data_IF_497929471157
#
_entry.id   IF_497929471157
#
_cell.length_a   1.000
_cell.length_b   1.000
_cell.length_c   1.000
_cell.angle_alpha   90.00
_cell.angle_beta   90.00
_cell.angle_gamma   90.00
#
_symmetry.space_group_name_H-M   'P 1'
#
loop_
_entity.id
_entity.type
_entity.pdbx_description
1 polymer ?
#
# COMPACT_ATOMS: atom_id res chain seq x y z
N UNK A 1 9.51 5.37 13.82
CA UNK A 1 10.24 4.94 12.63
C UNK A 1 11.25 6.36 11.73
N UNK A 2 10.93 7.41 11.92
CA UNK A 2 11.67 8.45 10.95
C UNK A 2 13.19 8.78 11.29
N UNK A 3 14.23 8.12 12.61
CA UNK A 3 14.85 8.34 12.75
C UNK A 3 15.82 7.40 11.61
N UNK A 4 15.34 6.22 11.37
CA UNK A 4 15.55 5.52 10.74
C UNK A 4 16.12 5.51 9.14
N UNK A 5 14.27 6.12 8.92
CA UNK A 5 15.03 6.76 6.98
C UNK A 5 15.41 8.15 6.91
N UNK A 6 15.87 9.04 7.63
CA UNK A 6 16.51 10.27 7.96
C UNK A 6 18.17 9.56 7.54
N UNK A 7 18.57 8.59 9.08
CA UNK A 7 19.58 7.85 8.64
C UNK A 7 20.43 7.52 7.90
N UNK A 8 18.93 6.26 6.56
CA UNK A 8 19.28 6.46 5.46
C UNK A 8 19.10 6.93 4.33
N UNK A 9 19.49 7.51 3.83
CA UNK A 9 19.42 8.32 2.67
C UNK A 9 17.62 8.84 2.47
N UNK A 10 16.76 9.11 3.27
CA UNK A 10 15.23 9.33 3.04
C UNK A 10 15.56 10.87 3.33
N UNK A 11 14.80 11.94 2.25
CA UNK A 11 15.10 13.26 2.29
C UNK A 11 13.61 13.99 2.81
N UNK A 12 12.38 13.11 2.93
CA UNK A 12 11.23 13.70 3.01
C UNK A 12 10.66 12.45 3.51
N UNK A 13 9.92 12.48 5.13
CA UNK A 13 8.87 11.80 5.19
C UNK A 13 7.58 12.51 5.25
N UNK A 14 6.70 11.54 4.71
CA UNK A 14 5.09 12.00 4.97
C UNK A 14 4.07 11.58 5.85
N UNK A 15 4.08 11.92 6.79
CA UNK A 15 3.39 11.65 8.35
C UNK A 15 2.62 11.82 8.54
N UNK A 16 1.23 11.16 9.31
CA UNK A 16 0.17 11.60 9.92
C UNK A 16 0.09 13.30 9.61
N UNK A 17 0.50 13.96 10.92
CA UNK A 17 0.51 15.39 11.31
C UNK A 17 0.73 16.08 9.72
N UNK A 18 0.84 15.82 8.83
CA UNK A 18 0.63 16.92 7.64
C UNK A 18 -0.90 16.57 7.02
N UNK A 19 -1.12 15.39 7.38
CA UNK A 19 -2.31 15.08 6.14
C UNK A 19 -3.15 16.17 6.37
N UNK A 20 -3.70 16.98 5.70
CA UNK A 20 -4.95 17.99 5.77
C UNK A 20 -6.52 17.19 5.59
N UNK A 21 -7.43 17.41 6.19
CA UNK A 21 -8.48 17.19 6.35
C UNK A 21 -8.80 15.80 5.68
N UNK A 22 -8.12 14.57 6.60
CA UNK A 22 -8.33 13.09 5.85
C UNK A 22 -9.70 12.88 5.81
N UNK A 23 -10.19 11.88 4.90
CA UNK A 23 -11.51 11.57 4.97
C UNK A 23 -11.77 10.43 5.56
N UNK A 24 -11.09 10.07 6.32
CA UNK A 24 -11.02 8.83 7.73
C UNK A 24 -9.99 8.82 8.41
N UNK A 25 -10.11 8.73 9.61
CA UNK A 25 -8.58 8.59 10.61
C UNK A 25 -8.87 7.32 11.31
N UNK A 26 -8.38 6.13 11.44
CA UNK A 26 -8.09 4.86 12.45
C UNK A 26 -7.50 4.78 13.23
N UNK A 27 -7.09 3.99 14.09
CA UNK A 27 -5.96 3.78 15.31
C UNK A 27 -4.58 3.45 14.84
N UNK A 28 -4.90 3.65 13.64
CA UNK A 28 -3.96 3.49 12.86
C UNK A 28 -3.35 4.00 11.78
N UNK A 29 -4.13 5.62 11.96
CA UNK A 29 -4.04 6.80 11.49
C UNK A 29 -4.79 6.80 10.25
N UNK A 30 -4.40 7.69 8.92
CA UNK A 30 -5.08 8.09 7.85
C UNK A 30 -5.79 6.57 6.83
N UNK A 31 -6.24 6.53 6.47
CA UNK A 31 -6.88 5.36 5.35
C UNK A 31 -6.22 5.64 4.51
N UNK A 32 -6.14 4.06 3.44
CA UNK A 32 -5.40 3.50 2.27
C UNK A 32 -5.80 4.69 1.24
N UNK A 33 -6.70 4.65 1.33
CA UNK A 33 -7.81 6.05 0.48
C UNK A 33 -6.92 7.33 0.06
N UNK A 34 -6.59 7.67 1.49
CA UNK A 34 -5.97 9.05 1.52
C UNK A 34 -4.88 9.06 1.79
N UNK A 35 -4.08 7.98 1.85
CA UNK A 35 -2.58 8.07 1.79
C UNK A 35 -2.09 7.81 0.31
N UNK A 36 -3.12 7.29 -0.62
CA UNK A 36 -2.89 7.34 -2.12
C UNK A 36 -3.07 8.42 -2.85
N UNK A 37 -4.08 9.03 -2.71
CA UNK A 37 -4.48 10.55 -3.05
C UNK A 37 -3.16 11.49 -2.38
N UNK A 38 -2.76 11.42 -1.26
CA UNK A 38 -1.57 12.03 -1.11
C UNK A 38 -0.77 12.14 -2.15
N UNK A 39 -0.31 10.59 -1.81
CA UNK A 39 1.13 10.02 -2.63
C UNK A 39 0.67 10.79 -4.29
N UNK A 40 0.14 10.90 -4.75
CA UNK A 40 -0.04 11.03 -5.84
C UNK A 40 -0.21 12.74 -6.37
N UNK A 41 -0.60 13.35 -5.21
CA UNK A 41 0.03 14.64 -5.66
C UNK A 41 1.10 14.95 -5.22
N UNK A 42 2.06 14.13 -4.45
CA UNK A 42 3.47 14.38 -4.51
C UNK A 42 4.21 13.72 -5.71
N UNK A 43 3.84 12.27 -6.16
CA UNK A 43 4.02 12.17 -7.42
C UNK A 43 4.21 13.31 -8.69
N UNK A 44 2.61 13.68 -8.80
CA UNK A 44 3.06 15.28 -9.44
C UNK A 44 3.69 16.27 -9.04
N UNK A 45 3.75 17.13 -8.06
CA UNK A 45 5.10 17.84 -7.51
C UNK A 45 6.33 17.48 -7.93
N UNK A 46 6.86 16.15 -7.47
CA UNK A 46 8.48 15.95 -8.01
C UNK A 46 8.60 15.79 -9.12
N UNK A 47 6.98 15.23 -9.94
CA UNK A 47 7.00 14.74 -11.94
C UNK A 47 7.57 16.40 -11.96
N UNK A 48 7.04 17.42 -11.90
CA UNK A 48 7.22 18.97 -12.07
C UNK A 48 8.47 19.66 -11.81
N UNK A 49 9.10 18.84 -10.89
CA UNK A 49 10.38 19.46 -10.27
C UNK A 49 11.76 18.83 -11.78
N UNK A 50 11.33 17.89 -12.40
CA UNK A 50 12.09 17.30 -13.88
C UNK A 50 13.24 16.10 -13.19
N UNK A 51 13.34 15.60 -12.01
CA UNK A 51 14.59 14.66 -11.06
C UNK A 51 13.38 13.61 -10.96
N UNK A 52 14.37 11.99 -10.98
CA UNK A 52 13.72 11.11 -11.20
C UNK A 52 13.80 11.19 -8.99
N UNK A 53 12.76 10.47 -8.73
CA UNK A 53 12.91 10.34 -7.49
C UNK A 53 12.11 8.79 -7.24
N UNK A 54 12.52 8.45 -5.47
CA UNK A 54 12.25 6.91 -4.87
C UNK A 54 10.96 7.43 -3.87
N UNK A 55 9.79 6.36 -3.89
CA UNK A 55 9.09 6.53 -2.78
C UNK A 55 8.32 5.29 -2.64
N UNK A 56 8.39 5.76 -1.49
CA UNK A 56 7.72 4.12 -0.63
C UNK A 56 6.50 4.21 0.28
N UNK A 57 5.47 3.91 -0.22
CA UNK A 57 4.35 4.16 0.58
C UNK A 57 3.87 3.18 1.72
N UNK A 58 3.34 3.02 2.45
CA UNK A 58 3.17 1.84 3.65
C UNK A 58 1.33 1.80 4.09
N UNK A 59 0.60 1.51 3.67
CA UNK A 59 -0.85 1.15 3.91
C UNK A 59 -1.24 0.45 5.06
N UNK A 60 -1.92 0.93 6.14
CA UNK A 60 -1.98 1.14 7.12
C UNK A 60 -3.29 0.35 7.29
N UNK A 61 -4.16 -0.08 6.74
CA UNK A 61 -5.77 -0.12 7.12
C UNK A 61 -6.10 -1.46 7.34
N UNK A 62 -5.06 -2.32 6.79
CA UNK A 62 -5.45 -3.75 7.00
C UNK A 62 -4.57 -4.25 8.75
N UNK A 63 -5.15 -3.62 9.52
CA UNK A 63 -4.33 -3.69 10.81
C UNK A 63 -5.93 -3.88 11.83
N UNK A 64 -5.73 -4.49 12.66
CA UNK A 64 -7.04 -4.85 13.58
C UNK A 64 -7.26 -3.43 14.09
N UNK A 65 -8.20 -3.13 14.65
CA UNK A 65 -9.71 -3.65 14.43
C UNK A 65 -9.85 -3.19 12.98
N UNK A 66 -9.03 -3.54 12.02
CA UNK A 66 -9.88 -3.42 10.77
C UNK A 66 -11.08 -2.58 10.46
N UNK A 67 -10.45 -1.29 10.64
CA UNK A 67 -11.23 0.26 10.79
C UNK A 67 -10.85 0.86 9.64
N UNK A 68 -11.56 1.35 8.33
CA UNK A 68 -11.95 1.64 6.99
C UNK A 68 -13.64 2.36 7.07
N UNK A 69 -13.34 3.43 6.13
CA UNK A 69 -14.58 4.54 6.03
C UNK A 69 -15.56 3.38 5.26
N UNK A 70 -16.66 3.86 5.81
CA UNK A 70 -18.30 3.07 5.24
C UNK A 70 -18.41 3.58 3.93
N UNK A 71 -18.84 2.61 3.39
CA UNK A 71 -19.72 3.30 1.67
C UNK A 71 -18.78 2.74 0.54
N UNK A 72 -17.29 2.56 0.87
CA UNK A 72 -15.97 2.36 0.30
C UNK A 72 -16.17 1.22 -0.74
N UNK A 73 -16.61 0.34 0.06
CA UNK A 73 -16.54 -1.35 -0.58
C UNK A 73 -17.69 -1.90 0.04
N UNK A 74 -18.47 -2.57 -0.47
CA UNK A 74 -19.50 -3.63 -0.02
C UNK A 74 -19.14 -4.77 0.78
N UNK A 75 -19.08 -5.15 2.02
CA UNK A 75 -18.62 -5.90 2.30
C UNK A 75 -18.73 -7.46 2.25
N UNK A 76 -18.05 -8.18 2.26
CA UNK A 76 -18.01 -9.72 1.37
C UNK A 76 -19.12 -10.95 2.48
N UNK A 77 -20.10 -11.25 1.85
CA UNK A 77 -21.64 -11.62 1.84
C UNK A 77 -20.67 -12.92 3.66
N UNK A 78 -21.20 -12.51 4.25
CA UNK A 78 -21.43 -13.83 5.84
C UNK A 78 -20.26 -12.86 6.48
N UNK A 79 -19.80 -11.76 6.70
CA UNK A 79 -18.27 -11.36 7.43
C UNK A 79 -19.07 -10.31 8.00
N UNK A 80 -18.71 -9.61 8.76
CA UNK A 80 -18.40 -8.50 9.29
C UNK A 80 -17.92 -7.41 9.23
N UNK A 81 -18.27 -6.37 8.83
CA UNK A 81 -17.57 -5.20 8.00
C UNK A 81 -16.12 -5.14 8.56
N UNK A 82 -15.67 -4.55 9.91
CA UNK A 82 -14.75 -4.76 10.17
C UNK A 82 -14.16 -6.33 10.13
N UNK A 83 -13.70 -6.64 9.46
CA UNK A 83 -12.86 -7.50 9.57
C UNK A 83 -11.64 -7.64 8.41
N UNK A 84 -10.25 -8.44 8.48
CA UNK A 84 -9.10 -8.67 7.98
C UNK A 84 -9.96 -8.80 6.22
N UNK A 85 -10.61 -9.57 5.98
CA UNK A 85 -10.87 -10.01 4.97
C UNK A 85 -11.41 -8.39 3.93
N UNK A 86 -12.18 -7.75 4.52
CA UNK A 86 -12.64 -6.73 4.34
C UNK A 86 -11.69 -5.48 3.94
N UNK A 87 -10.83 -5.32 5.52
CA UNK A 87 -10.01 -5.28 5.19
C UNK A 87 -8.88 -4.87 4.32
N UNK A 88 -8.39 -5.96 4.03
CA UNK A 88 -7.82 -6.56 2.78
C UNK A 88 -8.10 -5.97 1.29
N UNK A 89 -9.86 -6.09 1.44
CA UNK A 89 -10.53 -5.49 0.12
C UNK A 89 -10.67 -4.07 0.13
N UNK A 90 -10.66 -3.61 0.97
CA UNK A 90 -10.37 -1.96 1.03
C UNK A 90 -8.88 -1.40 0.77
N UNK A 91 -8.05 -1.85 1.39
CA UNK A 91 -6.44 -2.02 0.58
C UNK A 91 -6.08 -2.06 -0.73
N UNK A 92 -6.86 -2.99 -1.57
CA UNK A 92 -7.36 -3.31 -3.18
C UNK A 92 -8.13 -2.50 -3.80
N UNK A 93 -9.18 -1.78 -2.93
CA UNK A 93 -9.64 -0.49 -3.85
C UNK A 93 -9.27 0.41 -3.60
N UNK A 94 -8.41 1.08 -2.81
CA UNK A 94 -7.31 2.07 -2.55
C UNK A 94 -6.25 1.89 -2.98
N UNK A 95 -5.35 1.24 -3.89
CA UNK A 95 -4.51 0.51 -4.75
C UNK A 95 -5.34 0.72 -6.06
N UNK A 96 -6.53 0.58 -6.09
CA UNK A 96 -7.15 0.55 -7.78
C UNK A 96 -7.55 2.13 -7.94
N UNK A 97 -8.09 2.79 -6.78
CA UNK A 97 -8.04 4.53 -7.06
C UNK A 97 -6.35 4.92 -6.74
N UNK A 98 -5.33 4.89 -6.62
CA UNK A 98 -4.22 5.05 -7.10
C UNK A 98 -3.95 5.20 -8.65
N UNK A 99 -4.08 3.85 -9.16
CA UNK A 99 -3.75 3.91 -10.85
C UNK A 99 -4.57 4.65 -11.25
N UNK A 100 -5.85 4.51 -10.64
CA UNK A 100 -7.01 5.43 -11.86
C UNK A 100 -6.37 6.70 -11.47
N UNK A 101 -6.08 7.44 -10.40
CA UNK A 101 -5.49 8.76 -10.56
C UNK A 101 -4.13 8.86 -11.40
N UNK A 102 -3.47 7.98 -10.85
CA UNK A 102 -1.36 7.89 -11.61
C UNK A 102 -1.55 8.07 -13.31
N UNK A 103 -2.96 7.41 -13.64
CA UNK A 103 -2.76 7.09 -15.34
C UNK A 103 -3.30 8.37 -15.84
N UNK A 104 -3.77 9.48 -14.65
CA UNK A 104 -4.58 10.73 -15.58
C UNK A 104 -3.16 11.85 -15.47
N UNK A 105 -1.97 11.46 -14.94
CA UNK A 105 -0.94 11.86 -14.51
C UNK A 105 0.35 11.64 -15.71
N UNK A 106 1.55 12.39 -16.16
CA UNK A 106 2.78 12.33 -16.83
C UNK A 106 3.52 11.50 -15.82
N UNK A 107 3.86 11.38 -14.67
CA UNK A 107 4.19 10.71 -14.01
C UNK A 107 4.29 9.03 -14.62
N UNK A 108 3.54 8.58 -15.25
CA UNK A 108 2.92 7.09 -14.97
C UNK A 108 3.41 6.57 -16.13
N UNK A 109 3.39 7.16 -17.23
CA UNK A 109 4.78 6.78 -18.17
C UNK A 109 6.07 6.41 -17.78
N UNK A 110 6.91 7.20 -16.86
CA UNK A 110 7.92 7.48 -16.21
C UNK A 110 8.07 6.72 -15.60
N UNK A 111 7.66 5.75 -14.55
CA UNK A 111 7.75 5.29 -13.48
C UNK A 111 7.37 3.70 -13.34
N UNK A 112 8.27 3.02 -12.52
CA UNK A 112 8.10 2.15 -12.33
C UNK A 112 7.49 1.69 -11.04
N UNK A 113 6.39 0.50 -10.92
CA UNK A 113 5.55 0.65 -9.56
C UNK A 113 5.94 -0.87 -9.04
N UNK A 114 6.49 -0.84 -8.13
CA UNK A 114 6.31 -2.27 -7.37
C UNK A 114 5.55 -2.40 -5.92
N UNK A 115 4.74 -3.32 -5.93
CA UNK A 115 3.74 -3.76 -5.33
C UNK A 115 3.51 -4.51 -4.43
N UNK A 116 3.93 -4.64 -3.36
CA UNK A 116 4.82 -5.90 -2.43
C UNK A 116 3.96 -6.16 -1.31
N UNK A 117 3.67 -6.85 -0.87
CA UNK A 117 3.05 -7.14 1.10
C UNK A 117 4.38 -7.01 1.96
N UNK A 118 4.06 -6.77 2.98
CA UNK A 118 5.42 -6.61 4.02
C UNK A 118 5.73 -8.28 4.60
N UNK A 119 4.27 -8.58 4.99
CA UNK A 119 4.35 -10.28 5.09
C UNK A 119 3.06 -11.01 4.85
N UNK A 120 2.94 -11.87 5.19
CA UNK A 120 1.62 -12.58 5.51
C UNK A 120 0.86 -12.04 6.92
N UNK A 121 -0.10 -12.89 7.18
CA UNK A 121 -1.16 -12.97 8.26
C UNK A 121 -0.13 -13.30 9.33
N UNK A 122 -0.02 -13.08 10.39
CA UNK A 122 0.65 -13.87 11.40
C UNK A 122 0.98 -15.07 11.40
N UNK A 123 2.17 -15.51 11.72
CA UNK A 123 2.65 -17.37 11.86
C UNK A 123 1.90 -17.48 12.89
N UNK A 124 1.17 -18.28 13.30
CA UNK A 124 0.71 -19.07 13.89
C UNK A 124 1.61 -20.71 14.19
N UNK A 125 2.65 -20.64 15.31
CA UNK A 125 3.65 -21.62 15.61
C UNK A 125 2.89 -22.80 15.58
N UNK A 126 3.71 -23.67 14.21
CA UNK A 126 3.09 -25.05 14.05
C UNK A 126 3.25 -25.69 15.03
N UNK A 127 1.94 -26.47 15.54
CA UNK A 127 2.14 -27.79 16.08
C UNK A 127 3.30 -28.39 16.37
N UNK A 128 4.20 -29.21 15.54
CA UNK A 128 4.82 -29.72 15.27
C UNK A 128 6.47 -29.12 15.42
N UNK A 129 6.49 -27.92 15.39
CA UNK A 129 7.49 -27.02 15.46
C UNK A 129 8.37 -26.96 14.20
N UNK A 130 7.21 -27.27 13.03
CA UNK A 130 8.50 -26.71 11.61
C UNK A 130 8.04 -25.51 11.28
N UNK A 131 8.54 -24.91 10.64
CA UNK A 131 8.13 -23.29 10.03
C UNK A 131 7.01 -23.63 8.89
N UNK A 132 6.01 -22.44 8.96
CA UNK A 132 4.91 -23.21 7.52
C UNK A 132 5.45 -22.24 6.82
N UNK A 133 6.75 -23.00 6.08
CA UNK A 133 6.63 -22.22 4.81
C UNK A 133 5.71 -21.40 4.03
N UNK A 134 4.38 -21.69 3.39
CA UNK A 134 3.34 -21.49 3.06
C UNK A 134 3.12 -20.08 3.63
N UNK A 135 3.67 -20.20 4.72
CA UNK A 135 3.05 -18.98 5.83
C UNK A 135 3.77 -17.36 5.41
N UNK A 136 5.06 -17.59 4.48
CA UNK A 136 5.49 -16.33 4.15
C UNK A 136 5.41 -16.08 2.66
N UNK A 137 5.02 -16.71 1.93
CA UNK A 137 4.42 -16.51 0.56
C UNK A 137 3.51 -15.00 0.37
N UNK A 138 4.38 -14.13 0.03
CA UNK A 138 3.61 -12.96 -0.39
C UNK A 138 3.34 -12.93 -1.89
N UNK A 139 2.29 -11.68 -1.94
CA UNK A 139 1.81 -10.72 -3.56
C UNK A 139 3.15 -9.81 -3.73
N UNK A 140 3.70 -10.09 -4.71
CA UNK A 140 5.02 -8.95 -5.76
C UNK A 140 3.82 -9.31 -6.78
N UNK A 141 4.43 -7.66 -7.30
CA UNK A 141 3.51 -7.14 -8.54
C UNK A 141 4.15 -5.61 -9.24
N UNK A 142 5.26 -6.21 -10.07
CA UNK A 142 6.05 -4.71 -10.98
C UNK A 142 5.47 -4.26 -11.98
N UNK A 143 5.19 -3.08 -12.60
CA UNK A 143 4.49 -2.70 -13.55
C UNK A 143 4.94 -1.14 -13.91
N UNK A 144 5.15 -1.17 -14.89
CA UNK A 144 5.71 0.41 -15.56
C UNK A 144 6.37 0.60 -17.04
N UNK A 145 6.60 1.40 -17.67
CA UNK A 145 6.83 1.48 -19.05
C UNK A 145 7.81 0.53 -19.65
N UNK A 146 7.64 -0.32 -20.00
CA UNK A 146 7.90 -1.41 -21.35
C UNK A 146 8.62 -2.56 -20.23
N UNK A 147 7.48 -2.55 -19.30
CA UNK A 147 7.41 -4.19 -18.92
C UNK A 147 6.53 -5.27 -19.25
N UNK A 148 6.74 -5.88 -19.85
CA UNK A 148 5.90 -7.13 -20.69
C UNK A 148 5.45 -8.06 -19.62
N UNK A 149 4.09 -8.23 -19.73
CA UNK A 149 3.66 -8.69 -18.44
C UNK A 149 4.06 -10.42 -18.60
N UNK A 150 4.66 -10.67 -17.75
CA UNK A 150 5.11 -12.08 -17.54
C UNK A 150 4.64 -12.90 -16.10
N UNK A 151 4.45 -13.75 -15.88
CA UNK A 151 4.63 -14.65 -14.38
C UNK A 151 5.92 -15.52 -14.20
N UNK A 152 6.67 -14.66 -12.62
CA UNK A 152 7.72 -15.28 -12.20
C UNK A 152 7.46 -16.17 -11.46
N UNK A 153 7.92 -17.48 -11.84
CA UNK A 153 7.61 -19.29 -10.85
C UNK A 153 9.28 -19.27 -9.80
N UNK A 154 10.29 -18.49 -10.26
CA UNK A 154 11.37 -18.61 -9.35
C UNK A 154 10.89 -17.93 -7.99
N UNK A 155 11.99 -18.78 -7.09
CA UNK A 155 12.03 -18.20 -5.76
C UNK A 155 12.71 -17.27 -5.63
N UNK A 156 12.00 -16.26 -4.88
CA UNK A 156 12.86 -14.51 -4.97
C UNK A 156 12.69 -14.51 -3.24
#
# INVERSE_FOLDING_TARGET
MGSWYYGNGFQTIIDEPIFVNPTFHGIWGVCDEDLVVRADEEFVKLQQRGQPFLSVLFTTTNHTPFEYPEGRIEPLPGSEPASEENAVKFADHALGKFFLLAREHAYYNNTIFVIIADHNIRVRTSPNGVMPVDNYRIFGLILGGGIEPQRCDRLC
#
